data_IF_912148503118
#
_entry.id   IF_912148503118
#
_cell.length_a   1.000
_cell.length_b   1.000
_cell.length_c   1.000
_cell.angle_alpha   90.00
_cell.angle_beta   90.00
_cell.angle_gamma   90.00
#
_symmetry.space_group_name_H-M   'P 1'
#
loop_
_entity.id
_entity.type
_entity.pdbx_description
1 polymer ?
#
# COMPACT_ATOMS: atom_id res chain seq x y z
N UNK A 1 0.06 19.56 22.77
CA UNK A 1 -1.13 19.35 22.51
C UNK A 1 -0.51 17.82 21.68
N UNK A 2 -1.08 17.17 22.09
CA UNK A 2 -1.19 15.76 21.74
C UNK A 2 -2.32 15.11 20.74
N UNK A 3 -2.38 15.27 19.20
CA UNK A 3 -3.05 15.03 18.49
C UNK A 3 -3.18 13.52 18.09
N UNK A 4 -4.20 13.08 19.51
CA UNK A 4 -4.69 11.33 18.70
C UNK A 4 -4.75 11.42 17.81
N UNK A 5 -3.86 11.23 16.61
CA UNK A 5 -4.12 10.45 15.42
C UNK A 5 -4.92 9.41 15.32
N UNK A 6 -6.23 9.44 14.62
CA UNK A 6 -7.09 8.81 14.18
C UNK A 6 -6.45 6.78 14.09
N UNK A 7 -6.87 5.98 14.53
CA UNK A 7 -5.87 4.46 13.56
C UNK A 7 -6.35 4.72 12.34
N UNK A 8 -5.29 4.08 11.96
CA UNK A 8 -4.65 3.88 10.43
C UNK A 8 -5.47 1.79 10.61
N UNK A 9 -6.30 1.71 9.27
CA UNK A 9 -6.66 0.57 8.85
C UNK A 9 -6.20 0.44 7.24
N UNK A 10 -5.51 -0.74 7.48
CA UNK A 10 -5.31 -1.22 6.07
C UNK A 10 -6.33 -2.13 4.87
N UNK A 11 -6.71 -1.59 3.95
CA UNK A 11 -8.15 -2.59 3.14
C UNK A 11 -7.44 -2.68 1.63
N UNK A 12 -7.69 -4.20 1.34
CA UNK A 12 -7.19 -4.56 0.33
C UNK A 12 -8.46 -4.68 -0.61
N UNK A 13 -8.60 -4.66 -1.73
CA UNK A 13 -9.70 -4.62 -2.79
C UNK A 13 -9.47 -5.10 -4.25
N UNK A 14 -10.03 -6.23 -4.54
CA UNK A 14 -9.96 -7.12 -5.97
C UNK A 14 -10.59 -6.36 -6.84
N UNK A 15 -10.52 -5.54 -7.83
CA UNK A 15 -11.47 -4.95 -8.93
C UNK A 15 -11.36 -5.08 -10.40
N UNK A 16 -12.38 -4.71 -11.01
CA UNK A 16 -12.14 -4.97 -12.35
C UNK A 16 -11.24 -3.85 -13.04
N UNK A 17 -10.08 -4.25 -13.82
CA UNK A 17 -8.65 -3.46 -14.79
C UNK A 17 -10.02 -2.70 -15.79
N UNK A 18 -10.77 -1.42 -15.83
CA UNK A 18 -11.57 -0.91 -16.75
C UNK A 18 -11.30 0.42 -16.34
N UNK A 19 -11.82 1.49 -17.44
CA UNK A 19 -11.88 2.73 -17.20
C UNK A 19 -12.99 3.55 -15.84
N UNK A 20 -12.47 4.42 -15.01
CA UNK A 20 -13.93 4.58 -14.32
C UNK A 20 -14.05 3.79 -13.19
N UNK A 21 -13.52 2.94 -12.92
CA UNK A 21 -13.70 2.53 -11.82
C UNK A 21 -12.57 2.94 -9.99
N UNK A 22 -11.88 2.85 -10.59
CA UNK A 22 -11.18 4.21 -9.68
C UNK A 22 -11.80 5.42 -9.12
N UNK A 23 -12.76 6.00 -10.04
CA UNK A 23 -13.56 7.24 -10.26
C UNK A 23 -14.90 6.82 -9.35
N UNK A 24 -15.11 5.81 -9.23
CA UNK A 24 -16.69 4.86 -8.76
C UNK A 24 -16.16 5.13 -6.79
N UNK A 25 -14.97 4.11 -6.81
CA UNK A 25 -14.27 3.55 -5.44
C UNK A 25 -13.90 5.16 -4.57
N UNK A 26 -13.37 6.39 -5.43
CA UNK A 26 -13.04 7.87 -4.47
C UNK A 26 -14.35 8.21 -4.71
N UNK A 27 -15.29 8.22 -5.40
CA UNK A 27 -16.70 8.76 -5.31
C UNK A 27 -17.35 8.51 -4.02
N UNK A 28 -17.34 7.11 -4.04
CA UNK A 28 -18.06 6.56 -2.77
C UNK A 28 -17.15 6.79 -1.55
N UNK A 29 -16.03 6.97 -0.99
CA UNK A 29 -14.97 7.84 -0.57
C UNK A 29 -15.52 9.06 0.01
N UNK A 30 -15.53 9.83 -1.20
CA UNK A 30 -16.25 11.55 -0.51
C UNK A 30 -17.66 11.73 -0.21
N UNK A 31 -18.21 10.99 -1.05
CA UNK A 31 -19.42 11.09 -0.32
C UNK A 31 -20.22 10.24 0.96
N UNK A 32 -19.44 9.45 1.67
CA UNK A 32 -19.08 9.31 2.54
C UNK A 32 -18.73 9.73 3.95
N UNK A 33 -17.49 10.71 3.41
CA UNK A 33 -16.91 11.14 4.22
C UNK A 33 -15.60 10.91 4.63
N UNK A 34 -15.15 9.07 4.25
CA UNK A 34 -14.03 8.81 4.43
C UNK A 34 -12.30 9.49 4.18
N UNK A 35 -11.61 9.34 4.81
CA UNK A 35 -10.55 9.91 4.60
C UNK A 35 -9.63 8.73 4.25
N UNK A 36 -8.99 8.83 3.14
CA UNK A 36 -7.96 8.13 2.73
C UNK A 36 -6.51 8.92 2.66
N UNK A 37 -5.64 8.44 3.60
CA UNK A 37 -4.18 8.31 4.07
C UNK A 37 -3.44 7.96 3.14
N UNK A 38 -3.83 6.61 2.47
CA UNK A 38 -2.42 6.27 1.38
C UNK A 38 -3.87 5.17 -0.17
N UNK A 39 -3.33 5.45 -1.28
CA UNK A 39 -4.10 4.85 -2.05
C UNK A 39 -2.79 3.90 -2.69
N UNK A 40 -3.00 2.69 -3.32
CA UNK A 40 -1.69 2.02 -4.05
C UNK A 40 -2.98 1.45 -4.87
N UNK A 41 -2.43 0.83 -6.23
CA UNK A 41 -3.35 0.80 -7.28
C UNK A 41 -2.02 -0.20 -8.10
N UNK A 42 -2.31 -1.29 -8.49
CA UNK A 42 -1.79 -2.43 -9.36
C UNK A 42 -2.30 -3.48 -10.05
N UNK A 43 -1.95 -4.30 -11.21
CA UNK A 43 -2.76 -4.82 -11.91
C UNK A 43 -2.17 -6.22 -11.03
N UNK A 44 -3.34 -7.25 -10.64
CA UNK A 44 -3.26 -8.47 -10.43
C UNK A 44 -2.60 -9.70 -10.99
N UNK A 45 -2.79 -10.64 -11.04
CA UNK A 45 -2.29 -12.13 -11.22
C UNK A 45 -3.51 -12.60 -11.39
N UNK A 46 -4.37 -12.01 -11.53
CA UNK A 46 -5.62 -12.18 -12.57
C UNK A 46 -5.84 -11.13 -13.79
N UNK A 47 -5.81 -12.21 -14.69
CA UNK A 47 -6.24 -10.81 -16.04
C UNK A 47 -7.30 -10.07 -16.18
N UNK A 48 -7.54 -8.86 -16.61
CA UNK A 48 -8.56 -7.70 -16.21
C UNK A 48 -8.90 -7.51 -14.51
N UNK A 49 -8.03 -7.82 -14.23
CA UNK A 49 -8.34 -7.20 -12.53
C UNK A 49 -7.27 -6.40 -12.10
N UNK A 50 -7.40 -5.77 -11.17
CA UNK A 50 -6.53 -4.80 -10.56
C UNK A 50 -6.58 -4.86 -8.90
N UNK A 51 -5.49 -4.99 -8.25
CA UNK A 51 -5.71 -4.50 -7.07
C UNK A 51 -5.48 -3.54 -6.21
N UNK A 52 -6.69 -2.89 -5.17
CA UNK A 52 -6.27 -1.70 -4.70
C UNK A 52 -6.11 -2.17 -3.21
N UNK A 53 -4.86 -1.10 -2.93
CA UNK A 53 -4.67 -1.11 -1.32
C UNK A 53 -4.90 0.46 -1.04
N UNK A 54 -5.70 0.55 0.30
CA UNK A 54 -6.15 1.76 0.70
C UNK A 54 -5.76 1.69 2.09
N UNK A 55 -5.40 2.56 2.59
CA UNK A 55 -5.18 2.86 3.95
C UNK A 55 -6.14 4.44 4.67
N UNK A 56 -7.06 3.74 5.64
CA UNK A 56 -8.47 4.35 6.19
C UNK A 56 -8.08 4.74 7.34
N UNK A 57 -8.21 6.72 7.50
CA UNK A 57 -7.86 6.64 8.91
C UNK A 57 -9.64 6.56 9.75
N UNK A 58 -9.77 5.99 11.05
CA UNK A 58 -10.91 5.50 11.50
C UNK A 58 -10.82 4.90 12.48
N UNK A 59 -12.08 4.33 13.35
CA UNK A 59 -12.45 3.44 14.32
C UNK A 59 -12.48 2.09 13.43
N UNK A 60 -12.59 1.25 14.41
CA UNK A 60 -13.07 -0.56 13.57
C UNK A 60 -15.05 -0.09 12.73
N UNK A 61 -15.50 1.07 13.59
CA UNK A 61 -16.42 0.62 12.74
C UNK A 61 -17.00 1.32 11.31
N UNK A 62 -16.20 2.25 11.37
CA UNK A 62 -15.67 3.32 10.11
C UNK A 62 -14.53 1.90 9.06
N UNK A 63 -13.81 1.41 9.73
CA UNK A 63 -13.60 0.15 8.27
C UNK A 63 -14.75 -0.85 8.04
N UNK A 64 -15.37 -1.41 8.89
CA UNK A 64 -17.24 -2.10 8.84
C UNK A 64 -17.26 -1.45 7.62
N UNK A 65 -17.78 -0.16 7.87
CA UNK A 65 -18.70 0.28 7.08
C UNK A 65 -18.07 0.35 5.16
N UNK A 66 -16.99 1.13 5.31
CA UNK A 66 -15.98 0.80 4.22
C UNK A 66 -16.09 -0.53 3.54
N UNK A 67 -15.52 -1.41 4.15
CA UNK A 67 -15.68 -2.57 3.30
C UNK A 67 -17.50 -2.85 2.95
N UNK A 68 -18.29 -2.87 3.75
CA UNK A 68 -19.29 -3.04 3.67
C UNK A 68 -19.45 -2.06 2.00
N UNK A 69 -19.34 -1.03 1.78
CA UNK A 69 -19.26 -0.10 0.79
C UNK A 69 -18.83 -0.25 -0.26
N UNK A 70 -17.78 -0.65 0.15
CA UNK A 70 -16.73 -1.45 -1.56
C UNK A 70 -17.74 -2.26 -1.72
N UNK A 71 -17.55 -3.57 -1.14
CA UNK A 71 -18.53 -4.46 -1.77
C UNK A 71 -20.50 -4.38 -2.64
N UNK A 72 -20.43 -3.20 -2.43
CA UNK A 72 -22.02 -2.83 -3.18
C UNK A 72 -21.75 -2.07 -4.45
N UNK A 73 -20.47 -1.63 -4.53
CA UNK A 73 -19.79 -1.44 -6.06
C UNK A 73 -19.42 -2.83 -7.26
N UNK A 74 -19.94 -2.59 -8.22
CA UNK A 74 -20.45 -3.66 -9.17
C UNK A 74 -18.76 -4.57 -9.65
N UNK A 75 -18.01 -3.51 -9.65
CA UNK A 75 -16.42 -3.70 -10.36
C UNK A 75 -16.20 -4.22 -8.90
N UNK A 76 -16.40 -4.31 -7.80
CA UNK A 76 -15.31 -4.94 -6.75
C UNK A 76 -15.81 -5.89 -6.40
N UNK A 77 -14.61 -7.02 -7.03
CA UNK A 77 -14.82 -8.41 -6.63
C UNK A 77 -14.31 -9.21 -5.54
N UNK A 78 -13.51 -7.95 -4.71
CA UNK A 78 -13.18 -9.14 -3.36
C UNK A 78 -12.55 -7.91 -2.68
N UNK A 79 -13.17 -7.75 -1.24
CA UNK A 79 -12.65 -6.99 -0.26
C UNK A 79 -12.11 -7.15 0.99
N UNK A 80 -10.59 -7.07 1.28
CA UNK A 80 -10.72 -7.70 2.44
C UNK A 80 -9.27 -6.88 3.73
N UNK A 81 -9.96 -6.77 4.69
CA UNK A 81 -9.07 -5.85 5.71
C UNK A 81 -8.16 -6.59 6.31
N UNK A 82 -6.94 -6.11 5.63
CA UNK A 82 -5.49 -6.85 6.60
C UNK A 82 -4.82 -6.07 7.18
N UNK A 83 -5.63 -5.23 8.23
CA UNK A 83 -5.47 -4.42 9.11
C UNK A 83 -4.76 -5.10 10.70
N UNK A 84 -5.15 -6.16 10.69
CA UNK A 84 -4.70 -7.53 11.66
C UNK A 84 -4.21 -8.27 11.27
N UNK A 85 -2.70 -7.89 12.27
CA UNK A 85 -1.32 -8.56 12.99
C UNK A 85 -0.57 -9.78 12.08
N UNK A 86 -0.85 -10.15 10.58
CA UNK A 86 -0.30 -11.10 9.96
C UNK A 86 -0.34 -10.88 8.20
N UNK A 87 -0.29 -9.61 8.29
CA UNK A 87 0.33 -8.68 6.99
C UNK A 87 1.89 -8.42 6.77
N UNK A 88 1.78 -8.33 5.58
CA UNK A 88 3.15 -7.38 5.21
C UNK A 88 2.99 -6.36 4.40
N UNK A 89 3.41 -5.04 4.48
CA UNK A 89 3.12 -3.84 4.42
C UNK A 89 4.47 -3.21 3.88
N UNK A 90 4.39 -2.68 2.76
CA UNK A 90 5.79 -1.55 2.06
C UNK A 90 5.18 -1.12 1.21
N UNK A 91 6.06 -0.16 1.28
CA UNK A 91 6.14 1.48 0.18
C UNK A 91 7.37 1.42 -0.18
N UNK A 92 7.92 2.34 -0.82
CA UNK A 92 8.61 2.82 -2.02
C UNK A 92 8.28 4.72 -1.87
N UNK A 93 10.06 5.08 -1.31
CA UNK A 93 9.93 6.39 -1.14
C UNK A 93 11.35 6.45 -1.85
N UNK A 94 10.65 7.92 -2.82
CA UNK A 94 12.40 8.74 -3.45
C UNK A 94 12.52 10.30 -2.93
N UNK A 95 13.56 10.05 -2.32
CA UNK A 95 13.74 11.64 -1.30
C UNK A 95 14.95 11.85 -1.86
N UNK A 96 14.78 13.14 -2.18
CA UNK A 96 15.65 14.11 -2.66
C UNK A 96 16.14 15.36 -1.49
N UNK A 97 17.58 15.23 -1.19
CA UNK A 97 18.02 15.78 0.10
C UNK A 97 19.51 17.04 -0.18
N UNK A 98 19.31 18.03 0.18
CA UNK A 98 20.57 18.79 -0.14
C UNK A 98 21.69 18.24 0.61
N UNK A 99 22.87 18.02 -0.41
CA UNK A 99 23.68 17.40 0.11
C UNK A 99 25.26 18.50 -0.47
N UNK A 100 25.82 18.55 0.41
CA UNK A 100 27.49 19.66 0.41
C UNK A 100 28.21 18.78 0.30
N UNK A 101 29.62 18.93 0.15
CA UNK A 101 30.92 18.30 0.42
C UNK A 101 31.13 17.99 1.93
N UNK A 102 30.32 18.49 2.65
CA UNK A 102 30.39 18.40 4.18
C UNK A 102 29.57 17.49 4.65
N UNK A 103 28.28 17.38 4.06
CA UNK A 103 27.06 16.87 4.79
C UNK A 103 27.14 15.73 4.16
N UNK A 104 27.53 15.48 2.80
CA UNK A 104 27.25 13.76 2.04
C UNK A 104 27.62 13.02 2.59
N UNK A 105 28.66 12.62 3.62
CA UNK A 105 29.45 11.63 4.05
C UNK A 105 28.41 10.91 5.52
N UNK A 106 27.57 11.94 5.61
CA UNK A 106 27.01 12.17 7.17
C UNK A 106 25.20 11.42 6.60
N UNK A 107 24.90 12.18 5.44
CA UNK A 107 23.94 11.27 4.44
C UNK A 107 24.25 10.10 4.01
N UNK A 108 24.94 9.76 3.97
CA UNK A 108 25.31 8.08 3.14
C UNK A 108 25.24 7.38 4.40
N UNK A 109 26.25 8.02 5.88
CA UNK A 109 26.11 7.17 6.61
C UNK A 109 24.28 6.31 7.21
N UNK A 110 23.46 7.47 7.12
CA UNK A 110 21.97 7.37 7.65
C UNK A 110 21.28 6.27 6.45
N UNK A 111 21.88 6.59 4.96
CA UNK A 111 21.26 5.82 3.83
C UNK A 111 21.91 4.10 4.26
N UNK A 112 23.29 3.82 4.70
CA UNK A 112 23.59 2.47 5.28
C UNK A 112 22.58 2.26 6.42
N UNK A 113 22.83 2.68 7.28
CA UNK A 113 21.67 2.54 8.43
C UNK A 113 20.53 2.00 8.25
N UNK A 114 19.91 3.09 7.26
CA UNK A 114 18.32 2.07 6.88
C UNK A 114 17.78 1.30 5.79
N UNK A 115 19.14 0.46 5.82
CA UNK A 115 19.59 -0.15 4.23
C UNK A 115 18.55 0.52 2.74
N UNK A 116 18.79 1.40 2.50
CA UNK A 116 18.49 2.65 1.73
C UNK A 116 19.37 2.72 0.67
N UNK A 117 18.72 2.79 -0.74
CA UNK A 117 19.91 3.12 -1.90
C UNK A 117 20.37 5.03 -2.07
N UNK A 118 21.29 5.09 -2.87
CA UNK A 118 21.61 6.32 -3.55
C UNK A 118 21.50 6.02 -4.73
N UNK A 119 19.85 6.54 -5.66
CA UNK A 119 20.01 6.23 -6.89
C UNK A 119 20.27 7.30 -7.93
N UNK A 120 20.81 8.67 -7.28
CA UNK A 120 20.83 9.92 -8.21
C UNK A 120 21.82 10.65 -7.52
N UNK A 121 23.18 11.21 -7.70
CA UNK A 121 24.23 12.11 -7.03
C UNK A 121 24.43 13.38 -7.65
N UNK A 122 23.69 14.38 -7.88
CA UNK A 122 23.96 15.72 -8.12
C UNK A 122 24.84 16.62 -7.31
N UNK A 123 25.62 17.43 -8.10
CA UNK A 123 26.62 18.25 -6.78
C UNK A 123 26.48 18.77 -5.84
N UNK A 124 24.84 18.98 -5.51
CA UNK A 124 24.41 19.77 -4.22
C UNK A 124 23.11 19.06 -4.12
N UNK A 125 22.64 17.82 -4.30
CA UNK A 125 21.62 16.76 -3.87
C UNK A 125 21.57 15.35 -3.70
N UNK A 126 21.67 14.65 -3.57
CA UNK A 126 21.34 13.45 -3.22
C UNK A 126 19.73 13.05 -3.53
N UNK A 127 19.83 12.17 -4.39
CA UNK A 127 18.51 11.03 -4.24
C UNK A 127 18.65 9.72 -4.05
N UNK A 128 17.67 9.85 -2.85
CA UNK A 128 17.75 7.91 -1.80
C UNK A 128 16.61 7.87 -1.94
N UNK A 129 15.93 6.31 -2.41
CA UNK A 129 15.31 5.65 -2.52
C UNK A 129 15.62 4.52 -1.31
N UNK A 130 14.41 4.66 -0.62
CA UNK A 130 14.20 3.66 0.80
C UNK A 130 12.58 2.42 0.38
N UNK A 131 12.61 1.32 0.53
CA UNK A 131 11.74 0.70 1.08
C UNK A 131 11.36 -0.07 1.93
N UNK A 132 10.21 -0.16 2.79
CA UNK A 132 10.08 -0.24 4.15
C UNK A 132 8.54 -0.47 4.27
N UNK A 133 8.46 -0.66 5.83
CA UNK A 133 7.03 0.29 6.30
C UNK A 133 6.90 1.52 6.58
N UNK A 134 5.84 1.96 6.72
CA UNK A 134 5.33 3.72 7.14
C UNK A 134 6.65 4.06 7.90
N UNK A 135 6.92 3.77 9.38
CA UNK A 135 7.58 4.12 10.36
C UNK A 135 9.06 4.12 10.22
N UNK A 136 9.15 3.01 8.90
CA UNK A 136 10.83 2.80 8.77
C UNK A 136 11.09 4.17 7.76
N UNK A 137 10.24 4.38 6.60
CA UNK A 137 10.17 5.39 5.58
C UNK A 137 9.85 7.29 6.03
N UNK A 138 9.26 7.01 7.16
CA UNK A 138 9.12 8.09 8.04
C UNK A 138 10.21 8.73 9.20
N UNK A 139 10.75 7.35 9.74
CA UNK A 139 11.89 7.63 10.37
C UNK A 139 13.05 8.06 9.33
N UNK A 140 13.48 7.28 8.25
CA UNK A 140 14.57 8.02 7.81
C UNK A 140 14.29 9.53 6.81
N UNK A 141 13.17 9.68 6.76
CA UNK A 141 12.63 11.20 6.15
C UNK A 141 12.87 12.26 7.13
N UNK A 142 12.54 11.71 8.73
CA UNK A 142 12.95 12.58 9.59
C UNK A 142 14.04 13.30 10.10
N UNK A 143 15.06 12.06 10.10
CA UNK A 143 16.26 12.76 10.10
C UNK A 143 16.85 12.84 8.88
N UNK A 144 16.55 12.92 7.96
CA UNK A 144 17.13 13.76 6.87
C UNK A 144 16.52 15.09 6.70
N UNK A 145 15.44 15.33 7.29
CA UNK A 145 14.86 17.28 7.52
C UNK A 145 16.57 17.84 7.67
N UNK A 146 17.14 17.32 8.63
CA UNK A 146 18.51 18.32 9.42
C UNK A 146 18.66 18.82 8.22
N UNK A 147 18.84 18.37 6.74
CA UNK A 147 19.97 18.42 5.82
C UNK A 147 19.12 19.68 4.63
N UNK A 148 18.19 19.38 5.05
CA UNK A 148 17.05 20.10 3.80
C UNK A 148 16.66 19.21 2.81
N UNK A 149 15.25 18.03 3.37
CA UNK A 149 14.72 17.73 2.41
C UNK A 149 14.44 18.68 1.08
N UNK A 150 14.27 18.22 -0.01
CA UNK A 150 13.94 19.18 -1.28
C UNK A 150 12.83 18.83 -1.85
N UNK A 151 12.55 17.48 -1.85
CA UNK A 151 11.23 16.87 -2.39
C UNK A 151 11.01 15.33 -2.05
N UNK A 152 9.83 14.78 -1.94
CA UNK A 152 9.47 13.66 -1.39
C UNK A 152 8.49 13.07 -2.66
N UNK A 153 8.48 12.01 -2.84
CA UNK A 153 7.61 10.89 -3.60
C UNK A 153 7.56 10.01 -2.71
N UNK A 154 6.10 9.33 -3.07
CA UNK A 154 5.70 7.81 -2.19
C UNK A 154 4.60 7.01 -2.92
N UNK A 155 5.36 5.57 -2.65
CA UNK A 155 3.80 4.98 -3.88
C UNK A 155 2.60 5.20 -3.30
N UNK A 156 3.02 4.99 -2.13
CA UNK A 156 1.36 4.59 -1.06
C UNK A 156 1.70 3.42 -0.51
N UNK A 157 1.01 2.73 0.80
CA UNK A 157 1.23 1.53 1.45
C UNK A 157 0.59 0.14 0.46
N UNK A 158 1.67 -0.50 -0.11
CA UNK A 158 0.75 -1.83 -0.54
C UNK A 158 0.65 -2.79 0.59
N UNK A 159 -0.27 -3.66 0.50
CA UNK A 159 -0.36 -4.69 1.30
C UNK A 159 -0.66 -5.91 1.34
N UNK A 160 -0.32 -7.23 1.57
CA UNK A 160 -0.69 -8.78 0.98
C UNK A 160 -0.35 -9.39 2.69
N UNK A 161 -1.34 -10.66 2.58
CA UNK A 161 -1.53 -11.28 4.06
C UNK A 161 -0.12 -12.23 4.46
N UNK A 162 -0.05 -12.69 5.41
CA UNK A 162 1.14 -13.84 5.18
C UNK A 162 0.68 -15.04 5.45
N UNK A 163 1.22 -15.98 4.51
CA UNK A 163 0.52 -17.23 4.21
C UNK A 163 -0.97 -17.15 3.43
N UNK A 164 -1.22 -18.28 3.07
CA UNK A 164 -2.30 -18.35 2.26
C UNK A 164 -3.94 -18.11 2.95
N UNK A 165 -4.59 -17.09 3.26
CA UNK A 165 -5.53 -17.64 3.61
C UNK A 165 -6.71 -19.09 3.25
N UNK A 166 -7.46 -19.33 4.08
CA UNK A 166 -7.68 -20.71 4.03
C UNK A 166 -8.81 -20.69 3.30
N UNK A 167 -9.64 -19.28 2.86
CA UNK A 167 -10.30 -19.10 1.20
C UNK A 167 -9.94 -19.09 0.39
N UNK A 168 -8.45 -19.03 0.48
CA UNK A 168 -8.10 -19.72 -1.31
C UNK A 168 -7.88 -20.91 -1.31
N UNK A 169 -7.62 -21.89 -0.32
CA UNK A 169 -7.96 -23.36 -0.27
C UNK A 169 -9.10 -23.92 -0.80
N UNK A 170 -10.55 -23.60 -0.83
CA UNK A 170 -11.58 -24.05 -1.50
C UNK A 170 -12.39 -23.50 -2.73
N UNK A 171 -11.25 -22.97 -3.19
CA UNK A 171 -11.59 -22.54 -5.10
C UNK A 171 -10.84 -23.47 -5.90
N UNK A 172 -9.65 -24.05 -5.10
CA UNK A 172 -8.93 -25.00 -6.05
C UNK A 172 -9.61 -26.82 -6.01
N UNK A 173 -10.03 -27.00 -4.99
CA UNK A 173 -10.67 -28.00 -5.02
C UNK A 173 -11.89 -28.37 -5.15
N UNK A 174 -12.36 -27.63 -6.32
CA UNK A 174 -14.06 -27.78 -6.36
C UNK A 174 -13.98 -28.09 -8.29
N UNK A 175 -13.03 -28.04 -8.74
CA UNK A 175 -12.12 -28.44 -10.06
C UNK A 175 -12.11 -29.94 -10.75
N UNK A 176 -11.45 -30.65 -9.78
CA UNK A 176 -11.49 -31.85 -10.62
C UNK A 176 -12.59 -33.34 -10.29
N UNK A 177 -13.93 -33.38 -9.84
CA UNK A 177 -15.01 -34.29 -9.92
C UNK A 177 -15.84 -34.23 -11.47
N UNK A 178 -15.21 -34.33 -12.60
CA UNK A 178 -16.11 -34.86 -13.15
C UNK A 178 -15.53 -35.52 -14.30
N UNK A 179 -16.12 -37.09 -14.22
CA UNK A 179 -16.46 -37.93 -15.00
C UNK A 179 -15.26 -38.97 -15.90
N UNK A 180 -15.30 -40.52 -15.14
CA UNK A 180 -15.04 -40.88 -15.99
C UNK A 180 -16.02 -42.43 -15.60
N UNK A 181 -17.57 -42.29 -16.24
CA UNK A 181 -18.39 -43.16 -16.22
C UNK A 181 -18.70 -43.77 -17.62
N UNK A 182 -17.92 -44.57 -18.11
CA UNK A 182 -18.69 -45.70 -18.61
C UNK A 182 -19.34 -45.95 -20.15
N UNK A 183 -19.01 -46.45 -21.05
CA UNK A 183 -19.43 -47.01 -22.26
C UNK A 183 -19.06 -48.10 -22.69
N UNK A 184 -20.34 -49.32 -22.21
CA UNK A 184 -20.33 -51.00 -22.64
C UNK A 184 -20.27 -50.75 -24.13
#
# INVERSE_FOLDING_TARGET
MTTTESPKHTITALVEDKPGVLNRVSSMFRRRGYNIASLAVGHSEIANLSRMTFVVEGDESTVEQVTKNLHKLVDVIKVSDVSIQNCVSRELALVRVRANVQTRSEIMQIVDIFRANIVDVAPDSLMIEVTGDEDKVDSLQNLLRSFGVLEVMRTGTIAMDRGLSDEQTDNDNSGSTHRMESGL
#
